data_IF_391932018802
#
_entry.id   IF_391932018802
#
_cell.length_a   1.000
_cell.length_b   1.000
_cell.length_c   1.000
_cell.angle_alpha   90.00
_cell.angle_beta   90.00
_cell.angle_gamma   90.00
#
_symmetry.space_group_name_H-M   'P 1'
#
loop_
_entity.id
_entity.type
_entity.pdbx_description
1 polymer ?
#
# COMPACT_ATOMS: atom_id res chain seq x y z
N UNK A 1 -11.96 10.46 0.91
CA UNK A 1 -10.46 11.15 1.48
C UNK A 1 -9.30 10.18 0.66
N UNK A 2 -8.51 10.92 -0.22
CA UNK A 2 -7.35 10.08 -1.01
C UNK A 2 -6.43 10.71 0.56
N UNK A 3 -6.18 9.46 0.62
CA UNK A 3 -4.98 9.72 1.49
C UNK A 3 -3.65 9.59 1.18
N UNK A 4 -2.94 10.53 0.92
CA UNK A 4 -1.78 10.51 0.24
C UNK A 4 -1.00 10.23 1.98
N UNK A 5 0.06 9.12 1.83
CA UNK A 5 0.82 8.83 2.26
C UNK A 5 2.50 8.56 1.25
N UNK A 6 3.75 9.73 2.47
CA UNK A 6 4.62 10.15 1.57
C UNK A 6 5.90 9.48 2.49
N UNK A 7 7.25 8.82 1.79
CA UNK A 7 8.02 8.58 2.46
C UNK A 7 8.95 9.48 2.12
N UNK A 8 10.37 9.71 2.92
CA UNK A 8 11.00 10.77 2.54
C UNK A 8 12.00 10.37 0.96
N UNK A 9 11.38 11.00 0.09
CA UNK A 9 12.11 10.81 -1.08
C UNK A 9 13.80 11.25 -1.35
N UNK A 10 14.61 10.55 -2.34
CA UNK A 10 15.36 10.56 -2.36
C UNK A 10 16.59 11.90 -2.50
N UNK A 11 15.28 12.58 -2.82
CA UNK A 11 16.03 14.12 -2.85
C UNK A 11 16.03 15.46 -2.12
N UNK A 12 16.23 14.94 -0.99
CA UNK A 12 15.91 15.32 0.86
C UNK A 12 17.50 16.74 0.25
N UNK A 13 17.96 17.69 -0.13
CA UNK A 13 18.76 19.02 0.00
C UNK A 13 18.23 19.14 1.37
N UNK A 14 19.48 19.40 2.34
CA UNK A 14 19.34 19.70 3.48
C UNK A 14 18.61 21.29 3.25
N UNK A 15 18.16 21.50 3.96
CA UNK A 15 17.09 22.69 4.24
C UNK A 15 15.45 22.71 3.28
N UNK A 16 15.41 22.13 2.41
CA UNK A 16 14.75 22.47 1.46
C UNK A 16 12.99 22.34 1.74
N UNK A 17 11.90 23.26 1.49
CA UNK A 17 10.84 22.74 1.71
C UNK A 17 10.35 21.42 1.25
N UNK A 18 9.53 20.59 1.67
CA UNK A 18 8.40 19.16 1.42
C UNK A 18 8.74 19.25 0.30
N UNK A 19 9.46 18.70 -0.78
CA UNK A 19 8.69 18.14 -1.70
C UNK A 19 8.81 16.69 -2.13
N UNK A 20 7.63 16.02 -1.56
CA UNK A 20 7.35 14.73 -1.78
C UNK A 20 7.38 14.10 -3.02
N UNK A 21 8.05 13.11 -3.33
CA UNK A 21 8.06 12.40 -4.46
C UNK A 21 7.23 11.06 -4.07
N UNK A 22 5.99 10.50 -5.10
CA UNK A 22 5.47 9.47 -5.22
C UNK A 22 4.07 9.61 -4.47
N UNK A 23 3.02 9.89 -5.02
CA UNK A 23 1.65 10.03 -4.39
C UNK A 23 0.81 8.73 -4.66
N UNK A 24 0.80 7.87 -4.18
CA UNK A 24 0.31 6.87 -4.05
C UNK A 24 -1.43 7.66 -3.63
N UNK A 25 -2.61 6.46 -4.81
CA UNK A 25 -3.51 6.47 -4.57
C UNK A 25 -4.09 5.60 -3.82
N UNK A 26 -4.88 5.74 -2.26
CA UNK A 26 -4.90 4.81 -0.98
C UNK A 26 -6.57 5.36 -1.11
N UNK A 27 -7.39 4.10 -1.26
CA UNK A 27 -8.79 3.83 -1.09
C UNK A 27 -8.87 2.52 -0.35
N UNK A 28 -9.31 3.08 0.94
CA UNK A 28 -9.66 2.48 2.07
C UNK A 28 -11.32 2.03 2.45
N UNK A 29 -11.96 0.88 2.93
CA UNK A 29 -13.16 0.91 3.22
C UNK A 29 -13.59 -0.17 3.93
N UNK A 30 -13.34 0.48 4.78
CA UNK A 30 -13.06 -0.97 7.02
C UNK A 30 -12.20 -1.70 6.19
N UNK A 31 -12.14 -3.16 6.06
CA UNK A 31 -11.48 -3.90 6.37
C UNK A 31 -10.84 -4.38 4.82
N UNK A 32 -11.16 -3.72 3.54
CA UNK A 32 -10.83 -3.64 2.43
C UNK A 32 -10.14 -2.11 1.82
N UNK A 33 -8.50 -2.41 1.11
CA UNK A 33 -7.89 -1.14 0.85
C UNK A 33 -7.45 -1.34 -0.60
N UNK A 34 -6.85 -0.68 -1.40
CA UNK A 34 -6.47 -0.22 -2.53
C UNK A 34 -5.70 0.54 -2.63
N UNK A 35 -4.27 0.26 -3.12
CA UNK A 35 -3.42 1.28 -2.91
C UNK A 35 -2.40 1.27 -4.49
N UNK A 36 -2.64 2.26 -5.10
CA UNK A 36 -2.00 2.52 -6.54
C UNK A 36 -0.72 3.26 -6.63
N UNK A 37 0.11 3.11 -7.21
CA UNK A 37 1.28 3.41 -7.25
C UNK A 37 1.23 3.74 -8.88
N UNK A 38 1.29 4.77 -9.30
CA UNK A 38 1.95 5.17 -10.90
C UNK A 38 2.88 6.28 -10.74
N UNK A 39 4.00 5.87 -11.68
CA UNK A 39 5.03 6.57 -11.73
C UNK A 39 4.73 7.41 -12.77
N UNK A 40 4.02 8.55 -13.82
CA UNK A 40 4.07 9.25 -14.75
C UNK A 40 5.69 9.13 -14.77
N UNK A 41 5.72 8.50 -16.73
CA UNK A 41 7.53 9.43 -16.79
C UNK A 41 7.24 10.85 -16.76
N UNK A 42 8.67 10.79 -16.02
CA UNK A 42 9.49 12.16 -16.22
C UNK A 42 10.12 12.50 -17.65
N UNK A 43 10.07 14.06 -17.99
CA UNK A 43 10.78 14.63 -18.89
C UNK A 43 11.82 13.83 -18.91
N UNK A 44 12.11 13.60 -20.45
CA UNK A 44 13.72 12.85 -20.72
C UNK A 44 14.76 13.17 -20.18
N UNK A 45 14.93 14.24 -19.83
CA UNK A 45 15.98 15.12 -19.31
C UNK A 45 16.23 14.71 -17.79
N UNK A 46 15.02 14.72 -16.92
CA UNK A 46 15.03 14.14 -16.33
C UNK A 46 15.30 12.59 -15.27
N UNK A 47 14.57 11.80 -16.59
CA UNK A 47 14.71 10.41 -16.19
C UNK A 47 16.30 10.35 -16.35
N UNK A 48 17.01 10.68 -17.73
CA UNK A 48 18.57 10.74 -18.35
C UNK A 48 19.12 11.49 -16.95
N UNK A 49 18.93 12.25 -16.39
CA UNK A 49 19.56 13.10 -14.61
C UNK A 49 19.65 11.94 -14.01
N UNK A 50 18.71 11.20 -13.73
CA UNK A 50 18.76 10.18 -12.25
C UNK A 50 19.26 9.29 -13.07
N UNK A 51 19.23 9.01 -14.35
CA UNK A 51 20.38 7.39 -15.14
C UNK A 51 21.42 7.88 -14.54
N UNK A 52 22.42 9.65 -14.91
CA UNK A 52 23.44 9.86 -15.04
C UNK A 52 23.87 9.57 -13.41
N UNK A 53 23.02 10.22 -12.49
CA UNK A 53 23.01 10.45 -11.16
C UNK A 53 23.12 8.91 -11.04
N UNK A 54 22.64 8.05 -10.81
CA UNK A 54 22.64 6.34 -10.11
C UNK A 54 24.18 5.81 -10.62
N UNK A 55 24.33 6.01 -11.65
CA UNK A 55 25.85 5.50 -12.31
C UNK A 55 26.78 5.72 -11.88
N UNK A 56 26.98 7.29 -11.35
CA UNK A 56 27.89 8.19 -10.68
C UNK A 56 28.13 7.77 -9.30
N UNK A 57 26.79 7.92 -8.91
CA UNK A 57 27.17 7.72 -7.23
C UNK A 57 26.80 6.30 -6.51
N UNK A 58 27.22 5.25 -7.36
CA UNK A 58 27.11 4.18 -6.72
C UNK A 58 28.12 3.94 -5.45
N UNK A 59 28.00 4.42 -4.71
CA UNK A 59 28.74 4.68 -3.34
C UNK A 59 28.10 3.81 -2.18
N UNK A 60 28.33 2.46 -2.69
CA UNK A 60 27.73 1.43 -1.31
C UNK A 60 26.52 0.82 -1.07
N UNK A 61 25.20 0.69 -2.29
CA UNK A 61 24.51 0.01 -2.26
C UNK A 61 24.05 -0.77 -3.64
N UNK A 62 23.89 -2.36 -2.98
CA UNK A 62 24.15 -3.75 -3.80
C UNK A 62 22.98 -3.92 -4.60
N UNK A 63 22.26 -3.17 -5.06
CA UNK A 63 21.07 -3.08 -5.67
C UNK A 63 21.12 -2.78 -6.77
N UNK A 64 21.81 -1.61 -7.30
CA UNK A 64 22.15 -1.25 -8.74
C UNK A 64 20.68 -0.70 -9.65
N UNK A 65 19.75 -0.26 -8.69
CA UNK A 65 18.29 -0.05 -9.16
C UNK A 65 18.40 1.58 -8.82
N UNK A 66 18.40 1.81 -10.25
CA UNK A 66 18.03 3.68 -10.55
C UNK A 66 16.99 4.12 -9.51
N UNK A 67 15.83 3.41 -8.84
CA UNK A 67 14.83 4.03 -8.28
C UNK A 67 14.71 2.51 -7.11
N UNK A 68 14.17 3.44 -6.04
CA UNK A 68 13.83 2.67 -4.94
C UNK A 68 12.49 1.55 -5.77
N UNK A 69 12.51 0.06 -5.30
CA UNK A 69 11.63 -0.38 -5.71
C UNK A 69 10.35 -0.05 -4.97
N UNK A 70 8.82 -0.31 -5.15
CA UNK A 70 7.68 -0.13 -4.79
C UNK A 70 7.97 -1.44 -3.61
N UNK A 71 7.94 -0.69 -2.40
CA UNK A 71 7.51 -2.26 -1.39
C UNK A 71 6.11 -1.77 -0.07
N UNK A 72 6.33 -2.95 -0.32
CA UNK A 72 5.39 -3.09 1.33
C UNK A 72 6.11 -3.13 2.70
N UNK A 73 6.37 -2.75 3.80
CA UNK A 73 6.72 -3.25 5.12
C UNK A 73 6.17 -4.14 5.52
N UNK A 74 6.09 -5.39 5.56
CA UNK A 74 5.88 -6.91 5.94
C UNK A 74 6.75 -7.16 7.11
N UNK A 75 7.20 -7.19 8.38
CA UNK A 75 8.12 -7.43 8.91
C UNK A 75 7.35 -9.56 9.38
N UNK A 76 8.78 -10.18 8.68
CA UNK A 76 8.04 -11.63 8.97
C UNK A 76 7.88 -12.31 10.34
N UNK A 77 8.94 -11.28 11.15
CA UNK A 77 8.68 -12.24 12.65
C UNK A 77 7.43 -11.36 13.55
N UNK A 78 6.98 -10.06 12.50
CA UNK A 78 5.65 -9.65 13.49
C UNK A 78 4.47 -10.77 13.62
N UNK A 79 4.56 -11.55 12.59
CA UNK A 79 3.89 -12.80 12.47
C UNK A 79 3.98 -14.17 13.27
N UNK A 80 2.87 -14.59 13.53
CA UNK A 80 3.50 -16.04 13.81
C UNK A 80 3.17 -17.31 12.85
N UNK A 81 2.74 -16.41 11.52
CA UNK A 81 2.17 -17.38 10.05
C UNK A 81 2.63 -16.73 8.80
N UNK A 82 3.74 -16.28 8.21
CA UNK A 82 3.25 -16.28 6.76
C UNK A 82 3.52 -17.15 5.77
N UNK A 83 1.98 -16.24 4.21
CA UNK A 83 2.44 -17.70 3.18
C UNK A 83 2.25 -16.93 2.22
N UNK A 84 2.76 -17.33 0.87
CA UNK A 84 2.78 -16.14 0.07
C UNK A 84 2.07 -17.59 -1.76
N UNK A 85 1.24 -16.66 -2.29
CA UNK A 85 0.60 -17.88 -3.17
C UNK A 85 0.25 -16.60 -4.47
N UNK A 86 0.16 -17.42 -5.36
CA UNK A 86 -0.21 -16.88 -6.75
C UNK A 86 -1.37 -17.00 -6.73
N UNK A 87 -2.03 -15.56 -7.35
CA UNK A 87 -3.64 -15.19 -7.35
C UNK A 87 -4.28 -15.72 -8.76
N UNK A 88 -5.50 -16.45 -8.22
CA UNK A 88 -6.20 -17.44 -9.35
C UNK A 88 -6.51 -16.03 -10.42
N UNK A 89 -6.64 -16.45 -11.67
CA UNK A 89 -7.18 -16.05 -12.37
C UNK A 89 -7.10 -14.80 -13.73
N UNK A 90 -5.32 -14.19 -13.64
CA UNK A 90 -5.24 -13.67 -14.45
C UNK A 90 -4.73 -13.68 -15.87
N UNK A 91 -5.72 -13.81 -17.00
CA UNK A 91 -5.71 -14.54 -18.50
C UNK A 91 -5.06 -12.99 -19.40
N UNK A 92 -4.04 -13.40 -19.36
CA UNK A 92 -3.76 -13.17 -21.05
C UNK A 92 -2.34 -13.30 -21.45
N UNK A 93 -1.87 -13.52 -22.61
CA UNK A 93 -1.12 -13.59 -23.67
C UNK A 93 0.38 -14.48 -23.43
N UNK A 94 0.52 -15.26 -24.49
CA UNK A 94 1.72 -16.45 -24.69
C UNK A 94 3.37 -15.00 -24.75
N UNK A 95 4.20 -15.91 -23.89
CA UNK A 95 5.67 -15.56 -24.06
C UNK A 95 6.40 -16.16 -23.02
N UNK A 96 7.38 -16.62 -23.48
CA UNK A 96 8.88 -17.27 -22.58
C UNK A 96 9.79 -16.88 -21.96
N UNK A 97 10.07 -16.79 -20.80
CA UNK A 97 11.66 -16.22 -20.43
C UNK A 97 11.49 -16.22 -19.16
N UNK A 98 11.55 -16.97 -17.65
CA UNK A 98 13.20 -17.12 -17.31
C UNK A 98 13.61 -16.54 -15.98
N UNK A 99 13.33 -16.93 -15.34
CA UNK A 99 13.91 -16.10 -13.45
C UNK A 99 12.87 -16.29 -12.28
N UNK A 100 12.84 -17.38 -11.48
CA UNK A 100 11.62 -17.34 -10.88
C UNK A 100 12.08 -18.05 -9.47
N UNK A 101 11.61 -17.73 -8.38
CA UNK A 101 11.77 -18.12 -7.20
C UNK A 101 11.32 -19.91 -7.40
N UNK A 102 12.04 -20.74 -7.04
CA UNK A 102 11.90 -22.17 -7.42
C UNK A 102 10.46 -22.53 -6.43
N UNK A 103 9.90 -22.94 -7.98
CA UNK A 103 8.44 -23.68 -7.46
C UNK A 103 7.12 -22.58 -7.66
N UNK A 104 7.27 -21.39 -8.99
CA UNK A 104 6.17 -20.19 -9.38
C UNK A 104 6.71 -20.52 -10.63
N UNK A 105 6.67 -21.10 -11.62
CA UNK A 105 6.86 -20.81 -12.95
C UNK A 105 5.92 -19.51 -13.12
N UNK A 106 7.09 -18.22 -13.83
CA UNK A 106 6.13 -16.95 -14.09
C UNK A 106 5.77 -17.25 -15.57
N UNK A 107 4.90 -17.64 -16.05
CA UNK A 107 4.49 -17.24 -17.53
C UNK A 107 3.85 -15.85 -18.00
N UNK A 108 3.95 -15.53 -18.65
CA UNK A 108 3.84 -13.77 -19.34
C UNK A 108 2.16 -14.11 -19.15
N UNK A 109 2.13 -12.70 -18.96
CA UNK A 109 1.07 -12.22 -18.15
C UNK A 109 -0.05 -12.12 -16.75
N UNK A 110 1.14 -11.93 -16.06
CA UNK A 110 1.25 -11.88 -14.74
C UNK A 110 -0.11 -12.12 -13.87
N UNK A 111 -0.45 -12.95 -13.50
CA UNK A 111 -1.31 -13.04 -11.99
C UNK A 111 -0.64 -12.61 -10.68
N UNK A 112 -0.93 -11.51 -10.35
CA UNK A 112 -0.56 -11.20 -9.39
C UNK A 112 -0.01 -12.51 -7.90
N UNK A 113 0.45 -11.77 -7.22
CA UNK A 113 0.60 -12.66 -5.70
C UNK A 113 -0.19 -12.18 -4.21
N UNK A 114 -0.70 -12.91 -3.53
CA UNK A 114 -1.43 -12.92 -2.33
C UNK A 114 -0.01 -13.09 -1.65
N UNK A 115 0.22 -12.33 -0.41
CA UNK A 115 1.02 -12.87 1.01
C UNK A 115 -0.07 -12.10 1.89
N UNK A 116 0.22 -13.37 2.84
CA UNK A 116 -1.02 -13.62 4.06
C UNK A 116 0.13 -13.15 5.18
N UNK A 117 -0.47 -13.01 6.16
CA UNK A 117 0.32 -12.85 7.62
C UNK A 117 -0.94 -13.19 8.69
N UNK A 118 -0.48 -13.58 9.48
CA UNK A 118 -1.30 -13.99 10.92
C UNK A 118 -0.44 -13.54 11.96
N UNK A 119 -1.38 -13.02 13.19
CA UNK A 119 -0.96 -12.72 14.42
C UNK A 119 -2.18 -13.03 15.52
N UNK A 120 -1.87 -13.66 15.89
CA UNK A 120 -3.00 -14.80 16.65
C UNK A 120 -4.26 -14.95 16.03
N UNK A 121 -5.48 -13.96 16.15
CA UNK A 121 -6.57 -14.46 15.75
C UNK A 121 -6.86 -13.31 14.33
N UNK A 122 -5.59 -12.45 14.26
CA UNK A 122 -6.25 -11.23 13.14
C UNK A 122 -5.46 -11.99 12.12
N UNK A 123 -5.64 -11.28 10.81
CA UNK A 123 -5.11 -12.07 9.51
C UNK A 123 -5.24 -10.77 8.47
N UNK A 124 -4.06 -10.74 7.64
CA UNK A 124 -3.93 -9.98 6.85
C UNK A 124 -3.84 -10.76 5.27
N UNK A 125 -4.04 -10.19 4.22
CA UNK A 125 -3.87 -10.62 2.72
C UNK A 125 -3.34 -9.32 2.20
N UNK A 126 -2.21 -9.41 1.44
CA UNK A 126 -1.78 -8.60 0.37
C UNK A 126 -1.41 -8.77 -0.92
N UNK A 127 -1.99 -8.39 -1.83
CA UNK A 127 -1.84 -8.96 -3.53
C UNK A 127 -0.86 -7.81 -3.86
N UNK A 128 -0.21 -8.20 -4.69
CA UNK A 128 0.59 -7.27 -5.21
C UNK A 128 0.13 -7.65 -7.65
N UNK A 129 0.11 -6.55 -8.06
CA UNK A 129 -0.30 -6.99 -9.27
C UNK A 129 1.05 -7.83 -9.80
N UNK A 130 2.27 -6.59 -9.51
CA UNK A 130 3.81 -6.93 -9.91
C UNK A 130 3.78 -7.82 -9.42
N UNK A 131 5.18 -8.64 -9.84
CA UNK A 131 6.20 -9.45 -9.20
C UNK A 131 7.07 -8.80 -8.03
N UNK A 132 6.89 -9.90 -7.13
CA UNK A 132 7.51 -9.18 -5.63
C UNK A 132 8.49 -10.23 -5.11
N UNK A 133 9.19 -10.06 -4.54
CA UNK A 133 10.21 -10.50 -3.67
C UNK A 133 10.78 -10.06 -2.22
N UNK A 134 10.92 -10.82 -1.25
CA UNK A 134 11.59 -10.16 0.00
C UNK A 134 13.21 -9.91 -0.61
N UNK A 135 12.96 -8.47 0.04
CA UNK A 135 14.50 -7.87 0.24
C UNK A 135 15.42 -7.94 1.46
N UNK A 136 14.18 -7.97 2.59
CA UNK A 136 14.89 -8.03 3.58
C UNK A 136 13.61 -8.93 4.63
N UNK A 137 14.02 -9.12 5.84
CA UNK A 137 12.95 -9.61 7.12
C UNK A 137 11.67 -8.95 7.18
N UNK A 138 12.18 -7.53 6.81
CA UNK A 138 10.74 -6.49 6.82
C UNK A 138 10.41 -5.88 5.74
N UNK A 139 10.83 -5.97 4.39
CA UNK A 139 10.60 -5.55 3.11
C UNK A 139 10.48 -6.68 1.71
N UNK A 140 8.99 -6.73 1.53
CA UNK A 140 8.44 -7.21 0.61
C UNK A 140 8.48 -6.11 -1.11
N UNK A 141 8.90 -6.46 -1.67
CA UNK A 141 9.60 -5.47 -2.46
C UNK A 141 8.84 -5.57 -3.98
N UNK A 142 8.60 -5.06 -5.00
CA UNK A 142 8.50 -4.99 -6.20
C UNK A 142 9.19 -5.20 -7.05
N UNK A 143 9.54 -6.01 -8.27
CA UNK A 143 10.49 -6.03 -9.22
C UNK A 143 10.51 -4.94 -10.11
N UNK A 144 9.23 -4.35 -10.32
CA UNK A 144 9.19 -3.27 -11.16
C UNK A 144 9.05 -1.63 -10.18
N UNK A 145 9.96 -1.23 -10.88
CA UNK A 145 9.74 0.62 -10.03
C UNK A 145 9.01 1.31 -10.62
N UNK A 146 7.90 1.22 -11.25
CA UNK A 146 7.17 1.95 -12.50
C UNK A 146 5.93 2.09 -11.67
N UNK A 147 5.51 1.14 -12.09
CA UNK A 147 3.69 0.74 -11.50
C UNK A 147 3.62 -0.25 -10.58
N UNK A 148 2.18 -0.39 -9.51
CA UNK A 148 2.12 -0.62 -8.70
C UNK A 148 0.86 -0.83 -8.38
N UNK A 149 -0.12 -2.25 -7.94
CA UNK A 149 -1.43 -2.15 -7.32
C UNK A 149 -1.24 -3.08 -6.53
N UNK A 150 -1.62 -2.93 -5.46
CA UNK A 150 -1.62 -3.51 -3.88
C UNK A 150 -3.53 -3.34 -3.93
N UNK A 151 -3.99 -4.74 -2.89
CA UNK A 151 -4.98 -4.93 -2.61
C UNK A 151 -5.00 -5.45 -1.12
N UNK A 152 -5.39 -4.87 0.01
CA UNK A 152 -5.55 -5.30 1.07
C UNK A 152 -6.64 -5.53 1.69
N UNK A 153 -7.09 -7.07 2.13
CA UNK A 153 -7.52 -7.43 3.15
C UNK A 153 -7.43 -7.62 4.24
N UNK A 154 -8.26 -7.42 5.11
CA UNK A 154 -8.21 -7.94 6.40
C UNK A 154 -9.16 -8.89 7.08
N UNK A 155 -8.40 -9.86 7.89
CA UNK A 155 -9.47 -10.59 8.38
C UNK A 155 -9.46 -10.93 10.00
N UNK A 156 -10.29 -11.71 10.79
CA UNK A 156 -10.05 -12.02 12.06
C UNK A 156 -10.68 -13.87 12.09
N UNK A 157 -10.39 -14.32 13.24
CA UNK A 157 -10.54 -15.78 13.44
C UNK A 157 -12.37 -15.65 13.29
N UNK A 158 -13.09 -14.82 14.26
CA UNK A 158 -14.64 -14.46 14.19
C UNK A 158 -15.45 -13.92 13.32
N UNK A 159 -14.47 -13.31 11.75
CA UNK A 159 -15.49 -12.55 10.57
C UNK A 159 -14.98 -13.91 9.42
N UNK A 160 -13.64 -14.34 9.96
CA UNK A 160 -13.10 -15.16 8.52
C UNK A 160 -12.92 -16.52 8.57
N UNK A 161 -13.06 -17.11 10.12
CA UNK A 161 -12.84 -18.28 10.38
C UNK A 161 -11.48 -18.28 10.44
N UNK A 162 -11.03 -19.99 10.32
CA UNK A 162 -9.81 -20.36 10.66
C UNK A 162 -8.62 -19.45 9.39
N UNK A 163 -7.51 -19.30 9.68
CA UNK A 163 -6.80 -18.53 8.69
C UNK A 163 -6.40 -19.16 7.67
N UNK A 164 -6.38 -20.61 7.55
CA UNK A 164 -6.56 -21.61 6.56
C UNK A 164 -7.63 -21.00 5.43
N UNK A 165 -9.29 -21.23 6.58
CA UNK A 165 -9.87 -20.79 5.51
C UNK A 165 -9.98 -19.20 5.00
N UNK A 166 -9.31 -18.07 5.85
CA UNK A 166 -9.38 -17.13 5.13
C UNK A 166 -8.40 -17.14 4.04
N UNK A 167 -7.33 -18.00 4.09
CA UNK A 167 -6.38 -17.64 3.03
C UNK A 167 -7.05 -18.43 1.33
N UNK A 168 -8.22 -19.65 2.00
CA UNK A 168 -8.83 -20.09 0.72
C UNK A 168 -9.85 -19.57 0.06
N UNK A 169 -10.03 -18.60 1.08
CA UNK A 169 -10.99 -17.56 0.31
C UNK A 169 -11.21 -17.02 -0.67
N UNK A 170 -9.69 -16.25 0.06
CA UNK A 170 -9.03 -14.85 -0.72
C UNK A 170 -8.42 -15.50 -2.04
N UNK A 171 -7.66 -16.54 -1.88
CA UNK A 171 -7.18 -17.17 -3.52
C UNK A 171 -7.91 -17.22 -4.30
N UNK A 172 -8.95 -18.06 -4.10
CA UNK A 172 -10.03 -17.79 -4.97
C UNK A 172 -11.04 -16.83 -5.64
N UNK A 173 -10.88 -15.39 -5.03
CA UNK A 173 -11.97 -14.26 -5.27
C UNK A 173 -10.97 -13.79 -6.85
N UNK A 174 -12.03 -13.22 -7.16
CA UNK A 174 -11.51 -12.88 -8.60
C UNK A 174 -10.92 -11.46 -7.92
N UNK A 175 -9.42 -11.11 -8.90
CA UNK A 175 -9.09 -9.88 -9.20
C UNK A 175 -8.51 -9.74 -10.74
N UNK A 176 -8.85 -8.65 -11.01
CA UNK A 176 -8.75 -8.30 -12.66
C UNK A 176 -8.60 -6.56 -12.26
N UNK A 177 -7.03 -6.46 -12.29
CA UNK A 177 -6.59 -5.02 -12.15
C UNK A 177 -5.56 -4.92 -13.28
N UNK A 178 -6.22 -4.08 -14.23
CA UNK A 178 -5.88 -3.57 -15.45
C UNK A 178 -4.93 -2.16 -15.56
N UNK A 179 -3.71 -2.12 -16.24
CA UNK A 179 -3.10 -0.82 -16.50
C UNK A 179 -3.96 -0.14 -17.35
N UNK A 180 -4.30 1.04 -16.66
CA UNK A 180 -4.69 2.57 -17.56
C UNK A 180 -3.56 3.72 -17.51
N UNK A 181 -3.69 4.68 -18.49
CA UNK A 181 -2.72 5.56 -18.23
C UNK A 181 -2.67 6.32 -17.07
N UNK A 182 -3.05 6.50 -15.75
CA UNK A 182 -3.31 7.14 -15.13
C UNK A 182 -3.27 6.47 -13.44
N UNK A 183 -3.14 5.11 -13.79
CA UNK A 183 -3.02 3.79 -12.39
C UNK A 183 -3.98 2.51 -13.08
N UNK A 184 -4.66 2.14 -12.75
CA UNK A 184 -5.23 0.96 -12.68
C UNK A 184 -6.62 0.97 -12.49
N UNK A 185 -7.26 -0.02 -13.61
CA UNK A 185 -8.57 -0.32 -13.00
C UNK A 185 -8.45 -1.18 -12.42
N UNK A 186 -9.43 -1.40 -11.05
CA UNK A 186 -9.34 -2.52 -10.07
C UNK A 186 -10.38 -2.95 -9.67
N UNK A 187 -10.99 -4.46 -10.03
CA UNK A 187 -11.88 -5.22 -9.68
C UNK A 187 -11.44 -6.26 -8.62
N UNK A 188 -12.18 -6.38 -8.07
CA UNK A 188 -12.01 -7.82 -6.48
C UNK A 188 -13.34 -7.96 -6.18
N UNK A 189 -13.51 -9.22 -6.09
CA UNK A 189 -14.60 -10.07 -5.53
C UNK A 189 -13.87 -10.20 -4.30
N UNK A 190 -14.17 -9.66 -3.27
CA UNK A 190 -13.83 -9.69 -1.72
C UNK A 190 -14.95 -10.63 -1.33
N UNK A 191 -14.10 -11.41 -0.61
CA UNK A 191 -14.62 -12.39 0.25
C UNK A 191 -15.79 -11.62 1.21
N UNK A 192 -15.45 -10.77 1.82
CA UNK A 192 -15.99 -10.15 3.37
C UNK A 192 -17.16 -8.80 2.39
N UNK A 193 -16.30 -8.31 1.17
CA UNK A 193 -17.05 -7.30 0.90
C UNK A 193 -18.18 -7.31 -0.28
N UNK A 194 -17.78 -8.21 -1.10
CA UNK A 194 -18.70 -8.19 -2.45
C UNK A 194 -17.33 -7.74 -3.62
N UNK A 195 -18.47 -7.31 -4.38
CA UNK A 195 -17.12 -6.43 -5.87
C UNK A 195 -16.91 -5.44 -5.46
N UNK A 196 -15.76 -4.75 -5.01
CA UNK A 196 -14.90 -3.76 -4.69
C UNK A 196 -14.28 -3.39 -6.39
N UNK A 197 -14.68 -2.08 -7.15
CA UNK A 197 -14.32 -1.61 -7.90
C UNK A 197 -13.79 0.15 -7.87
N UNK A 198 -12.01 0.35 -8.24
CA UNK A 198 -12.39 1.74 -8.13
C UNK A 198 -10.84 1.82 -8.90
N UNK A 199 -10.66 2.82 -10.21
CA UNK A 199 -9.60 3.54 -10.48
C UNK A 199 -8.98 4.71 -10.25
N UNK A 200 -8.19 5.03 -11.01
CA UNK A 200 -7.50 6.11 -10.44
C UNK A 200 -8.13 7.64 -10.14
N UNK A 201 -9.23 7.88 -10.89
CA UNK A 201 -10.08 9.26 -10.79
C UNK A 201 -11.54 8.95 -10.22
N UNK A 202 -11.86 8.16 -9.95
CA UNK A 202 -13.33 7.91 -9.41
C UNK A 202 -13.45 7.71 -8.57
N UNK A 203 -15.11 7.50 -7.82
CA UNK A 203 -15.07 7.04 -6.26
C UNK A 203 -14.42 5.49 -6.64
N UNK A 204 -14.35 4.99 -5.26
CA UNK A 204 -14.11 3.45 -5.31
C UNK A 204 -16.11 2.89 -4.79
N UNK A 205 -16.45 1.80 -5.41
CA UNK A 205 -17.59 1.33 -5.43
C UNK A 205 -17.63 -0.19 -4.83
N UNK A 206 -18.53 -0.10 -3.92
CA UNK A 206 -18.38 -1.74 -3.33
C UNK A 206 -20.32 -2.07 -3.23
N UNK A 207 -19.97 -3.09 -3.58
CA UNK A 207 -21.43 -4.23 -4.28
C UNK A 207 -22.28 -2.79 -4.81
N UNK A 208 -21.44 -1.85 -5.90
CA UNK A 208 -22.44 -1.10 -6.62
C UNK A 208 -23.08 0.12 -6.11
N UNK A 209 -22.20 0.69 -4.50
CA UNK A 209 -22.86 1.21 -3.69
C UNK A 209 -21.15 2.43 -3.92
N UNK A 210 -21.94 3.77 -4.21
CA UNK A 210 -20.23 4.85 -4.37
C UNK A 210 -19.94 4.75 -2.68
N UNK A 211 -18.43 4.62 -2.02
CA UNK A 211 -18.95 4.67 -0.66
C UNK A 211 -18.16 5.79 -0.27
N UNK A 212 -18.67 6.90 0.58
CA UNK A 212 -17.89 7.75 1.07
C UNK A 212 -16.80 7.71 2.01
N UNK A 213 -15.73 8.35 0.95
CA UNK A 213 -14.53 8.28 1.65
C UNK A 213 -13.67 9.11 2.63
N UNK A 214 -14.78 10.25 2.47
CA UNK A 214 -14.74 11.63 3.41
C UNK A 214 -14.71 12.76 2.99
N UNK A 215 -14.84 13.94 3.46
CA UNK A 215 -13.65 13.93 4.84
C UNK A 215 -14.14 12.99 6.35
N UNK A 216 -12.59 12.16 6.64
CA UNK A 216 -12.60 11.60 8.01
C UNK A 216 -11.58 12.63 8.58
N UNK A 217 -11.72 12.14 10.13
CA UNK A 217 -10.63 12.70 10.76
C UNK A 217 -9.49 12.27 10.80
N UNK A 218 -8.55 12.95 10.82
CA UNK A 218 -6.80 12.50 10.59
C UNK A 218 -6.74 10.95 11.58
N UNK A 219 -6.87 11.64 12.82
CA UNK A 219 -6.96 10.50 14.13
C UNK A 219 -8.29 10.77 14.49
N UNK A 220 -8.95 9.76 14.68
CA UNK A 220 -10.56 9.83 15.73
C UNK A 220 -10.15 8.70 16.48
N UNK A 221 -9.35 8.65 17.79
CA UNK A 221 -9.46 7.28 18.83
C UNK A 221 -9.84 7.87 19.96
N UNK A 222 -9.82 7.15 20.93
CA UNK A 222 -9.92 7.76 22.73
C UNK A 222 -8.75 8.12 23.09
N UNK A 223 -7.15 8.59 22.49
CA UNK A 223 -6.44 9.03 22.68
C UNK A 223 -6.21 9.93 21.80
N UNK A 224 -6.54 10.32 21.21
CA UNK A 224 -6.36 11.17 19.69
C UNK A 224 -7.21 11.93 18.90
N UNK A 225 -7.32 12.75 19.04
CA UNK A 225 -8.31 13.50 17.94
C UNK A 225 -7.75 14.73 17.03
N UNK A 226 -8.09 14.74 15.78
CA UNK A 226 -7.63 15.97 14.90
C UNK A 226 -8.91 15.45 13.35
N UNK A 227 -9.18 16.67 13.66
CA UNK A 227 -10.55 16.65 12.38
C UNK A 227 -9.82 17.47 11.16
N UNK A 228 -10.11 16.67 9.84
CA UNK A 228 -9.56 16.43 8.66
C UNK A 228 -9.21 17.75 8.07
N UNK A 229 -8.09 17.61 7.03
CA UNK A 229 -7.70 19.03 6.68
C UNK A 229 -7.03 20.35 7.96
N UNK A 230 -7.25 19.81 9.12
CA UNK A 230 -6.95 20.83 10.29
C UNK A 230 -5.34 20.66 10.86
N UNK A 231 -4.29 21.51 11.21
CA UNK A 231 -3.72 21.23 12.06
C UNK A 231 -3.48 21.59 13.79
N UNK A 232 -4.39 20.83 14.30
CA UNK A 232 -5.01 21.15 15.41
C UNK A 232 -5.23 19.00 16.01
N UNK A 233 -4.91 19.09 16.99
CA UNK A 233 -4.87 17.88 17.34
C UNK A 233 -4.61 17.91 18.60
N UNK A 234 -5.64 17.41 19.12
CA UNK A 234 -6.01 17.09 20.65
C UNK A 234 -5.77 15.69 21.06
N UNK A 235 -4.80 15.44 22.29
CA UNK A 235 -4.20 14.32 22.70
C UNK A 235 -4.71 14.21 24.28
N UNK A 236 -5.33 12.75 24.32
CA UNK A 236 -6.27 12.79 25.59
C UNK A 236 -5.48 11.46 26.39
N UNK A 237 -4.85 11.18 27.79
CA UNK A 237 -4.66 10.34 28.24
C UNK A 237 -5.26 10.23 30.20
N UNK A 238 -6.38 9.88 30.34
CA UNK A 238 -5.96 9.74 31.42
C UNK A 238 -7.04 10.71 31.82
N UNK A 239 -6.16 11.43 33.07
CA UNK A 239 -6.39 13.10 33.43
C UNK A 239 -5.83 13.99 32.40
N UNK A 240 -5.16 13.52 31.77
CA UNK A 240 -4.07 14.69 30.89
C UNK A 240 -4.94 15.14 29.29
N UNK A 241 -4.54 16.23 29.22
CA UNK A 241 -4.79 16.08 27.69
C UNK A 241 -3.47 18.00 27.17
N UNK A 242 -3.44 17.35 26.05
CA UNK A 242 -2.53 18.17 24.93
C UNK A 242 -3.10 18.94 23.88
N UNK A 243 -3.39 20.33 23.43
CA UNK A 243 -3.77 20.83 22.51
C UNK A 243 -2.32 20.56 21.72
N UNK A 244 -2.09 20.50 20.22
CA UNK A 244 -1.46 20.78 19.49
C UNK A 244 -1.84 22.06 18.56
N UNK A 245 -1.99 23.31 18.00
CA UNK A 245 -2.57 23.95 17.46
C UNK A 245 -1.23 25.00 16.59
N UNK A 246 -1.24 23.93 15.28
CA UNK A 246 -0.49 25.02 14.32
C UNK A 246 -0.18 25.91 13.58
N UNK A 247 -1.84 26.20 13.52
CA UNK A 247 -2.59 27.55 12.89
C UNK A 247 -2.27 28.78 13.86
N UNK A 248 -2.55 28.44 15.16
CA UNK A 248 -1.99 29.61 16.54
C UNK A 248 -0.59 29.07 16.95
N UNK A 249 -0.06 28.65 16.42
CA UNK A 249 1.60 27.90 17.20
C UNK A 249 1.32 27.98 19.05
N UNK A 250 0.40 26.99 19.27
CA UNK A 250 -0.22 27.34 20.48
C UNK A 250 -0.34 25.45 21.11
N UNK A 251 0.45 25.41 22.44
CA UNK A 251 0.73 24.07 23.30
C UNK A 251 0.16 24.54 24.31
N UNK A 252 -0.92 23.69 24.44
CA UNK A 252 -1.65 23.61 25.95
C UNK A 252 -2.02 22.21 26.55
N UNK A 253 -1.29 22.45 27.71
CA UNK A 253 -0.91 21.01 28.46
C UNK A 253 -1.86 21.14 29.69
N UNK A 254 -3.36 20.53 29.72
CA UNK A 254 -3.47 20.64 31.10
C UNK A 254 -3.80 19.28 32.07
N UNK A 255 -3.93 19.18 33.17
CA UNK A 255 -3.89 17.76 33.77
C UNK A 255 -4.69 18.26 35.07
N UNK A 256 -5.81 17.21 35.47
CA UNK A 256 -6.75 17.50 36.82
C UNK A 256 -6.28 16.26 38.01
N UNK A 257 -5.44 17.07 38.94
CA UNK A 257 -4.48 16.18 39.98
C UNK A 257 -6.23 15.88 40.71
#
# INVERSE_FOLDING_TARGET
ANVWTNWDGLLSFKGGKFVGGWKPRATIFKNVGVFQYDRAMMPLELELFLLFYDYFNHVDNDSGVLYPPIHAYFPRWAFDEVDAIVAAGATSGTGTGAGAIAGIDAVAGHCGTWLFGRKGDAYIALYSKEASEWKSDIEYAVQSTRKNAYIVELGSADESGTFVQFKEKISKAMVDVRSNPMGYDVKYVSPSRGLVTVDWDSPMVVDGKVINLGPYDRFDNDYCHQPFGTRRTVITCGNQSLLLDFDTLERVFNSTV
#
